data_IF_374300088237
#
_entry.id   IF_374300088237
#
_cell.length_a   1.000
_cell.length_b   1.000
_cell.length_c   1.000
_cell.angle_alpha   90.00
_cell.angle_beta   90.00
_cell.angle_gamma   90.00
#
_symmetry.space_group_name_H-M   'P 1'
#
loop_
_entity.id
_entity.type
_entity.pdbx_description
1 polymer ?
#
# COMPACT_ATOMS: atom_id res chain seq x y z
N UNK A 1 6.27 -33.65 -20.68
CA UNK A 1 5.16 -33.75 -20.65
C UNK A 1 3.97 -33.31 -19.91
N UNK A 2 3.35 -32.25 -20.68
CA UNK A 2 2.51 -31.28 -19.96
C UNK A 2 1.31 -31.76 -19.67
N UNK A 3 0.91 -31.96 -18.39
CA UNK A 3 -0.12 -32.74 -17.87
C UNK A 3 -1.39 -32.27 -18.17
N UNK A 4 -2.11 -33.34 -18.12
CA UNK A 4 -3.80 -33.19 -18.90
C UNK A 4 -4.94 -32.56 -17.84
N UNK A 5 -4.36 -32.03 -16.69
CA UNK A 5 -5.14 -30.94 -15.83
C UNK A 5 -4.65 -29.88 -16.10
N UNK A 6 -3.62 -29.47 -16.20
CA UNK A 6 -2.54 -27.95 -16.65
C UNK A 6 -3.40 -27.64 -17.72
N UNK A 7 -3.73 -28.52 -18.73
CA UNK A 7 -4.80 -27.91 -20.07
C UNK A 7 -5.71 -27.54 -20.17
N UNK A 8 -6.38 -28.83 -19.47
CA UNK A 8 -7.59 -28.78 -18.60
C UNK A 8 -8.22 -27.32 -17.65
N UNK A 9 -7.42 -26.80 -17.31
CA UNK A 9 -7.49 -25.35 -16.38
C UNK A 9 -7.22 -24.32 -17.28
N UNK A 10 -6.53 -23.94 -18.32
CA UNK A 10 -6.09 -23.31 -19.20
C UNK A 10 -7.57 -23.22 -20.34
N UNK A 11 -7.98 -24.37 -20.44
CA UNK A 11 -8.98 -24.20 -20.92
C UNK A 11 -10.44 -23.62 -20.18
N UNK A 12 -10.42 -23.97 -19.25
CA UNK A 12 -11.80 -23.40 -18.17
C UNK A 12 -11.50 -21.75 -18.14
N UNK A 13 -10.45 -21.24 -17.83
CA UNK A 13 -9.79 -20.14 -17.58
C UNK A 13 -9.82 -19.31 -18.79
N UNK A 14 -9.61 -19.32 -19.87
CA UNK A 14 -9.70 -19.24 -21.46
C UNK A 14 -11.81 -18.92 -21.30
N UNK A 15 -12.34 -20.35 -20.81
CA UNK A 15 -13.95 -20.15 -21.26
C UNK A 15 -14.40 -19.42 -20.16
N UNK A 16 -13.89 -19.15 -18.97
CA UNK A 16 -14.04 -17.56 -18.17
C UNK A 16 -14.10 -16.13 -18.37
N UNK A 17 -12.32 -16.28 -19.49
CA UNK A 17 -12.12 -15.16 -20.24
C UNK A 17 -13.61 -14.62 -21.70
N UNK A 18 -13.84 -16.30 -22.04
CA UNK A 18 -14.58 -15.80 -23.06
C UNK A 18 -16.53 -15.24 -22.78
N UNK A 19 -16.59 -15.60 -21.40
CA UNK A 19 -17.86 -15.37 -20.90
C UNK A 19 -17.67 -13.54 -20.31
N UNK A 20 -16.30 -13.42 -19.91
CA UNK A 20 -16.39 -12.48 -19.92
C UNK A 20 -17.17 -11.06 -20.88
N UNK A 21 -16.52 -11.70 -22.12
CA UNK A 21 -16.70 -10.99 -23.41
C UNK A 21 -17.99 -11.29 -23.39
N UNK A 22 -19.08 -12.24 -23.56
CA UNK A 22 -21.10 -11.97 -23.30
C UNK A 22 -21.47 -11.92 -21.59
N UNK A 23 -20.80 -11.46 -20.69
CA UNK A 23 -21.43 -11.22 -19.88
C UNK A 23 -21.10 -10.26 -18.97
N UNK A 24 -20.45 -9.51 -19.27
CA UNK A 24 -19.99 -8.03 -19.18
C UNK A 24 -19.26 -8.10 -17.85
N UNK A 25 -19.12 -9.28 -16.57
CA UNK A 25 -18.79 -9.50 -15.00
C UNK A 25 -17.09 -9.36 -15.19
N UNK A 26 -16.80 -8.36 -14.90
CA UNK A 26 -15.06 -7.98 -15.01
C UNK A 26 -14.25 -9.30 -13.91
N UNK A 27 -13.89 -9.61 -14.12
CA UNK A 27 -12.97 -10.72 -13.21
C UNK A 27 -12.23 -9.96 -12.11
N UNK A 28 -12.59 -10.81 -11.05
CA UNK A 28 -12.32 -9.73 -9.64
C UNK A 28 -11.36 -10.64 -8.40
N UNK A 29 -11.96 -11.66 -8.75
CA UNK A 29 -11.70 -12.92 -7.66
C UNK A 29 -9.88 -13.10 -7.44
N UNK A 30 -9.48 -13.23 -8.32
CA UNK A 30 -7.68 -13.70 -8.09
C UNK A 30 -7.44 -12.06 -7.97
N UNK A 31 -7.63 -10.94 -8.35
CA UNK A 31 -7.29 -9.77 -8.05
C UNK A 31 -6.97 -9.19 -6.62
N UNK A 32 -8.63 -9.23 -6.25
CA UNK A 32 -8.81 -8.89 -4.89
C UNK A 32 -8.32 -9.92 -3.45
N UNK A 33 -7.94 -11.32 -4.20
CA UNK A 33 -6.77 -12.20 -3.30
C UNK A 33 -6.01 -11.84 -3.00
N UNK A 34 -4.90 -11.41 -4.40
CA UNK A 34 -3.35 -10.96 -4.19
C UNK A 34 -3.09 -9.44 -3.42
N UNK A 35 -4.27 -8.49 -4.07
CA UNK A 35 -4.38 -7.55 -2.82
C UNK A 35 -4.43 -7.64 -1.19
N UNK A 36 -5.20 -8.93 -1.16
CA UNK A 36 -5.56 -8.61 0.08
C UNK A 36 -4.13 -9.22 0.86
N UNK A 37 -3.61 -10.75 0.15
CA UNK A 37 -2.52 -11.32 0.85
C UNK A 37 -1.31 -10.14 0.90
N UNK A 38 -0.91 -8.87 0.02
CA UNK A 38 -0.02 -8.31 -0.02
C UNK A 38 -0.97 -7.34 0.94
N UNK A 39 -1.76 -6.63 1.01
CA UNK A 39 -1.61 -5.43 1.95
C UNK A 39 -1.91 -6.61 3.60
N UNK A 40 -2.31 -7.61 3.90
CA UNK A 40 -2.10 -7.88 5.09
C UNK A 40 -0.34 -8.05 5.53
N UNK A 41 0.14 -8.46 4.57
CA UNK A 41 1.77 -8.56 5.02
C UNK A 41 1.97 -7.43 5.27
N UNK A 42 1.83 -6.22 4.09
CA UNK A 42 2.14 -4.78 4.73
C UNK A 42 1.89 -4.23 6.04
N UNK A 43 0.48 -4.96 6.14
CA UNK A 43 -0.32 -3.98 7.61
C UNK A 43 1.03 -4.87 8.90
N UNK A 44 1.32 -6.41 8.64
CA UNK A 44 2.13 -6.89 9.68
C UNK A 44 3.14 -6.43 10.14
N UNK A 45 3.85 -5.88 8.84
CA UNK A 45 5.01 -5.75 8.81
C UNK A 45 5.39 -4.66 9.09
N UNK A 46 4.44 -3.83 8.74
CA UNK A 46 4.29 -2.14 9.74
C UNK A 46 3.81 -2.20 10.77
N UNK A 47 2.72 -3.26 11.30
CA UNK A 47 3.10 -3.08 13.18
C UNK A 47 4.07 -4.06 13.71
N UNK A 48 4.71 -4.72 13.36
CA UNK A 48 5.99 -5.60 13.75
C UNK A 48 7.17 -4.30 14.34
N UNK A 49 7.03 -3.55 13.04
CA UNK A 49 8.50 -2.37 12.68
C UNK A 49 7.74 -1.14 13.95
N UNK A 50 6.53 -1.13 13.94
CA UNK A 50 5.82 0.10 15.03
C UNK A 50 6.58 -0.28 16.31
N UNK A 51 6.59 -1.28 16.99
CA UNK A 51 7.01 -1.69 18.19
C UNK A 51 8.39 -2.06 18.33
N UNK A 52 9.29 -2.56 17.20
CA UNK A 52 10.59 -2.40 17.34
C UNK A 52 10.97 -1.09 18.02
N UNK A 53 10.67 -0.02 16.89
CA UNK A 53 10.69 1.28 16.36
C UNK A 53 10.43 1.59 18.09
N UNK A 54 9.53 1.67 19.08
CA UNK A 54 8.79 1.73 20.15
C UNK A 54 9.99 1.40 21.33
N UNK A 55 10.32 0.10 21.37
CA UNK A 55 11.51 -0.23 21.86
C UNK A 55 12.79 0.71 21.92
N UNK A 56 12.97 0.57 20.90
CA UNK A 56 14.44 1.05 20.46
C UNK A 56 14.15 2.80 20.84
N UNK A 57 13.31 3.42 20.64
CA UNK A 57 13.35 4.59 21.43
C UNK A 57 13.03 4.56 22.93
N UNK A 58 12.41 3.84 23.26
CA UNK A 58 12.35 3.50 25.22
C UNK A 58 13.79 3.29 25.63
N UNK A 59 14.89 2.46 25.04
CA UNK A 59 15.99 2.31 25.55
C UNK A 59 16.94 2.71 25.04
N UNK A 60 17.21 4.20 24.21
CA UNK A 60 18.03 4.74 23.57
C UNK A 60 19.12 4.20 23.40
N UNK A 61 19.05 2.99 22.58
CA UNK A 61 20.35 2.29 21.87
C UNK A 61 20.26 2.39 20.80
N UNK A 62 21.67 2.81 20.13
CA UNK A 62 21.89 3.17 18.92
C UNK A 62 21.91 1.81 18.07
N UNK A 63 22.37 1.04 18.22
CA UNK A 63 22.30 -0.34 17.67
C UNK A 63 21.03 -0.81 17.46
N UNK A 64 19.71 -0.91 18.21
CA UNK A 64 18.73 -1.28 18.05
C UNK A 64 18.20 0.07 17.00
N UNK A 65 18.51 1.30 16.83
CA UNK A 65 17.69 1.72 15.84
C UNK A 65 18.31 1.66 14.40
N UNK A 66 19.79 0.96 14.48
CA UNK A 66 21.09 0.32 12.85
C UNK A 66 19.92 -0.95 12.59
N UNK A 67 19.72 -1.46 13.15
CA UNK A 67 18.93 -2.80 13.68
C UNK A 67 17.23 -2.61 12.71
N UNK A 68 16.32 -1.61 13.67
CA UNK A 68 15.33 -1.22 12.94
C UNK A 68 15.71 -0.77 10.96
N UNK A 69 16.10 0.04 10.86
CA UNK A 69 16.47 0.81 9.94
C UNK A 69 16.54 -0.62 8.76
N UNK A 70 17.64 -2.01 8.76
CA UNK A 70 18.03 -2.78 8.45
C UNK A 70 16.28 -4.00 8.15
N UNK A 71 15.76 -4.14 9.07
CA UNK A 71 14.51 -4.68 9.53
C UNK A 71 13.35 -4.05 8.43
N UNK A 72 13.65 -3.02 7.96
CA UNK A 72 12.80 -1.71 7.60
C UNK A 72 12.86 -2.29 5.90
N UNK A 73 13.99 -2.26 5.53
CA UNK A 73 14.33 -2.56 3.80
C UNK A 73 14.01 -4.21 3.85
N UNK A 74 14.64 -4.79 5.07
CA UNK A 74 14.32 -6.58 4.48
C UNK A 74 12.79 -7.06 4.50
N UNK A 75 11.73 -6.31 5.71
CA UNK A 75 10.82 -6.31 5.59
C UNK A 75 10.02 -6.00 4.39
N UNK A 76 10.09 -4.43 3.90
CA UNK A 76 9.62 -4.34 2.55
C UNK A 76 9.68 -5.02 1.67
N UNK A 77 11.37 -5.01 1.24
CA UNK A 77 11.34 -5.81 0.19
C UNK A 77 10.48 -7.66 0.52
N UNK A 78 10.28 -7.92 1.40
CA UNK A 78 9.65 -9.55 1.55
C UNK A 78 8.02 -9.26 0.97
N UNK A 79 7.53 -7.53 1.46
CA UNK A 79 6.22 -7.42 0.84
C UNK A 79 5.93 -7.47 -0.56
N UNK A 80 6.81 -6.77 -1.53
CA UNK A 80 7.13 -7.11 -3.00
C UNK A 80 7.39 -8.92 -2.91
N UNK A 81 8.03 -9.30 -2.69
CA UNK A 81 7.98 -10.66 -2.90
C UNK A 81 7.01 -11.63 -2.44
N UNK A 82 6.00 -10.92 -1.66
CA UNK A 82 4.88 -12.24 -1.09
C UNK A 82 3.79 -11.57 -2.70
N UNK A 83 4.01 -10.02 -2.52
CA UNK A 83 2.96 -9.66 -3.99
C UNK A 83 3.69 -10.95 -5.09
N UNK A 84 4.75 -10.47 -5.50
CA UNK A 84 5.10 -11.37 -6.44
C UNK A 84 4.79 -12.78 -7.12
N UNK A 85 5.13 -13.67 -5.88
CA UNK A 85 4.51 -15.21 -5.64
C UNK A 85 3.02 -15.12 -5.50
N UNK A 86 2.46 -14.76 -5.31
CA UNK A 86 0.99 -14.32 -4.97
C UNK A 86 0.53 -14.12 -6.48
N UNK A 87 1.01 -13.42 -7.01
CA UNK A 87 -0.31 -13.19 -8.92
C UNK A 87 0.64 -14.28 -9.64
N UNK A 88 1.82 -15.22 -9.12
CA UNK A 88 2.33 -16.93 -9.67
C UNK A 88 1.34 -17.60 -9.61
N UNK A 89 1.36 -17.61 -8.23
CA UNK A 89 0.56 -18.90 -7.77
C UNK A 89 -0.91 -18.86 -7.29
N UNK A 90 -1.92 -17.52 -7.45
CA UNK A 90 -3.09 -17.50 -7.15
C UNK A 90 -3.59 -17.96 -8.51
N UNK A 91 -4.72 -19.07 -8.63
CA UNK A 91 -5.30 -19.05 -9.91
C UNK A 91 -6.29 -17.89 -9.96
N UNK A 92 -6.13 -17.32 -11.12
CA UNK A 92 -6.80 -15.83 -12.11
C UNK A 92 -6.69 -16.27 -13.34
N UNK A 93 -7.71 -15.41 -13.75
CA UNK A 93 -8.25 -14.91 -15.41
C UNK A 93 -6.37 -14.75 -15.94
N UNK A 94 -6.05 -14.61 -16.93
CA UNK A 94 -5.07 -13.67 -17.87
C UNK A 94 -5.54 -12.35 -17.93
N UNK A 95 -6.32 -11.95 -17.44
CA UNK A 95 -6.73 -10.24 -17.44
C UNK A 95 -6.21 -10.12 -16.44
N UNK A 96 -6.68 -10.84 -14.90
CA UNK A 96 -6.54 -10.48 -13.52
C UNK A 96 -4.47 -10.57 -13.58
N UNK A 97 -4.28 -11.55 -14.00
CA UNK A 97 -3.07 -11.72 -14.01
C UNK A 97 -1.90 -10.56 -14.46
N UNK A 98 -2.57 -10.23 -16.10
CA UNK A 98 -1.23 -9.15 -16.90
C UNK A 98 -1.53 -7.66 -16.37
N UNK A 99 -3.13 -8.07 -15.41
CA UNK A 99 -3.07 -6.44 -14.85
C UNK A 99 -2.48 -6.52 -13.52
N UNK A 100 -2.44 -7.23 -12.77
CA UNK A 100 -1.53 -7.26 -11.59
C UNK A 100 0.01 -7.81 -11.87
N UNK A 101 0.58 -8.10 -12.74
CA UNK A 101 1.59 -7.88 -13.67
C UNK A 101 2.27 -6.44 -13.50
N UNK A 102 1.55 -5.51 -13.92
CA UNK A 102 1.27 -4.27 -14.54
C UNK A 102 1.21 -3.41 -13.26
N UNK A 103 0.88 -3.84 -12.16
CA UNK A 103 0.55 -3.41 -11.19
C UNK A 103 1.76 -3.19 -10.03
N UNK A 104 2.21 -4.25 -10.28
CA UNK A 104 3.66 -4.60 -9.47
C UNK A 104 4.51 -3.06 -9.25
N UNK A 105 4.32 -2.57 -10.32
CA UNK A 105 5.08 -0.98 -10.21
C UNK A 105 4.94 -0.45 -9.04
N UNK A 106 3.41 0.40 -8.98
CA UNK A 106 3.17 0.74 -7.75
C UNK A 106 3.43 -0.03 -6.32
N UNK A 107 3.19 -1.15 -6.51
CA UNK A 107 3.41 -2.05 -5.15
C UNK A 107 5.01 -2.03 -4.79
N UNK A 108 5.98 -1.87 -5.65
CA UNK A 108 7.90 -2.07 -5.10
C UNK A 108 7.70 -0.10 -4.86
N UNK A 109 6.74 0.84 -5.65
CA UNK A 109 7.35 2.00 -5.56
C UNK A 109 6.42 2.41 -4.29
N UNK A 110 5.42 2.02 -3.31
CA UNK A 110 4.57 1.94 -1.78
C UNK A 110 6.36 1.59 -1.34
N UNK A 111 6.39 0.22 -1.30
CA UNK A 111 7.76 -0.51 -0.55
C UNK A 111 9.05 0.29 -0.62
N UNK A 112 9.49 1.06 -1.90
CA UNK A 112 10.24 1.63 -1.29
C UNK A 112 10.28 2.78 -0.98
N UNK A 113 9.48 3.70 -1.21
CA UNK A 113 9.17 4.86 -0.12
C UNK A 113 9.19 4.39 1.10
N UNK A 114 8.95 3.73 1.81
CA UNK A 114 9.34 2.75 3.23
C UNK A 114 10.34 2.91 3.38
N UNK A 115 11.61 2.51 2.11
CA UNK A 115 12.96 1.83 2.54
C UNK A 115 13.80 3.10 2.30
N UNK A 116 13.22 4.11 1.62
CA UNK A 116 13.96 5.36 0.96
C UNK A 116 14.77 5.94 2.58
N UNK A 117 14.26 6.19 3.55
CA UNK A 117 14.59 7.03 4.99
C UNK A 117 15.73 6.12 5.17
N UNK A 118 15.21 4.31 5.40
CA UNK A 118 16.38 3.71 6.43
C UNK A 118 17.84 3.67 5.51
N UNK A 119 17.72 3.89 3.67
CA UNK A 119 18.62 3.91 3.20
C UNK A 119 19.58 5.40 2.84
N UNK A 120 18.59 6.00 3.03
CA UNK A 120 19.48 7.60 3.03
C UNK A 120 20.60 7.45 4.08
N UNK A 121 20.27 6.81 5.01
CA UNK A 121 21.30 7.00 6.26
C UNK A 121 22.32 6.41 5.61
N UNK A 122 22.76 4.99 4.79
CA UNK A 122 23.85 4.81 4.08
C UNK A 122 24.74 5.09 3.43
N UNK A 123 23.49 5.78 2.33
CA UNK A 123 23.86 7.09 1.69
C UNK A 123 24.95 8.32 1.66
N UNK A 124 24.32 8.39 3.15
CA UNK A 124 24.72 9.95 3.85
C UNK A 124 24.00 11.14 2.87
N UNK A 125 22.48 10.69 2.29
CA UNK A 125 22.11 11.61 1.58
C UNK A 125 20.65 12.50 2.53
N UNK A 126 21.10 13.89 3.11
CA UNK A 126 20.45 14.76 3.39
C UNK A 126 19.21 15.31 2.72
N UNK A 127 19.84 15.39 1.72
CA UNK A 127 18.82 15.64 0.53
C UNK A 127 17.75 14.54 0.03
N UNK A 128 17.77 13.93 0.58
CA UNK A 128 16.88 12.54 0.33
C UNK A 128 15.61 12.72 0.73
N UNK A 129 16.03 13.02 2.53
CA UNK A 129 15.21 13.51 3.62
C UNK A 129 14.36 14.77 3.36
N UNK A 130 15.17 15.41 3.06
CA UNK A 130 14.43 16.81 3.30
C UNK A 130 12.93 17.26 2.04
N UNK A 131 13.15 15.81 1.13
CA UNK A 131 12.36 16.03 -0.02
C UNK A 131 11.19 14.95 0.51
N UNK A 132 11.31 13.96 1.24
CA UNK A 132 10.43 13.62 1.70
C UNK A 132 10.00 13.72 2.87
N UNK A 133 10.07 14.36 3.95
CA UNK A 133 9.39 15.30 5.22
C UNK A 133 8.92 16.63 4.34
N UNK A 134 9.24 16.83 3.45
CA UNK A 134 8.25 18.30 2.79
C UNK A 134 7.40 18.03 2.04
N UNK A 135 7.01 16.57 0.90
CA UNK A 135 6.27 16.80 0.35
C UNK A 135 5.22 15.05 0.09
N UNK A 136 4.38 14.68 0.91
CA UNK A 136 4.00 13.33 0.83
C UNK A 136 3.00 12.69 -0.21
N UNK A 137 4.60 12.24 -0.45
CA UNK A 137 4.76 11.17 -2.11
C UNK A 137 4.28 9.71 -1.54
N UNK A 138 3.97 9.61 -0.29
CA UNK A 138 3.27 8.41 -0.49
C UNK A 138 1.79 8.46 -0.69
N UNK A 139 1.03 9.24 -0.26
CA UNK A 139 -0.56 9.87 -0.71
C UNK A 139 -0.44 9.88 -2.05
N UNK A 140 -0.13 10.13 -2.79
CA UNK A 140 -0.12 10.74 -4.23
C UNK A 140 -0.06 8.99 -4.96
N UNK A 141 1.02 8.49 -4.46
CA UNK A 141 1.43 7.25 -5.06
C UNK A 141 -0.20 6.50 -4.77
N UNK A 142 -0.16 6.13 -4.07
CA UNK A 142 -1.63 5.81 -3.09
C UNK A 142 -2.90 6.05 -4.09
N UNK A 143 -2.91 7.38 -4.31
CA UNK A 143 -4.39 8.24 -5.36
C UNK A 143 -4.09 7.54 -6.85
N UNK A 144 -2.58 7.22 -7.40
CA UNK A 144 -2.39 6.90 -8.19
C UNK A 144 -2.71 5.80 -8.80
N UNK A 145 -2.45 4.76 -7.76
CA UNK A 145 -2.72 3.54 -7.88
C UNK A 145 -4.43 2.92 -7.53
N UNK A 146 -4.97 3.62 -7.06
CA UNK A 146 -6.25 3.54 -6.85
C UNK A 146 -7.11 4.15 -8.52
N UNK A 147 -6.41 5.19 -9.06
CA UNK A 147 -7.04 5.48 -10.18
C UNK A 147 -7.11 4.19 -11.58
N UNK A 148 -5.59 3.76 -11.11
CA UNK A 148 -5.69 2.60 -12.00
C UNK A 148 -6.16 1.37 -11.58
N UNK A 149 -7.02 1.70 -10.39
CA UNK A 149 -7.67 -0.05 -10.16
C UNK A 149 -8.96 0.42 -10.57
N UNK A 150 -9.62 1.90 -10.52
CA UNK A 150 -10.71 2.53 -11.06
C UNK A 150 -10.88 2.36 -12.21
N UNK A 151 -9.53 2.31 -13.31
CA UNK A 151 -9.60 1.78 -14.77
C UNK A 151 -10.11 0.51 -15.20
N UNK A 152 -9.29 -0.58 -14.00
CA UNK A 152 -9.80 -2.06 -13.80
C UNK A 152 -11.47 -2.03 -13.38
N UNK A 153 -11.69 -1.31 -12.58
CA UNK A 153 -12.99 -2.08 -11.86
C UNK A 153 -13.90 -1.33 -12.33
N UNK A 154 -13.92 -0.04 -12.83
CA UNK A 154 -14.45 1.09 -13.11
C UNK A 154 -16.49 1.28 -12.17
N UNK A 155 -15.40 1.05 -10.81
CA UNK A 155 -16.88 1.40 -10.01
C UNK A 155 -16.48 2.75 -9.05
N UNK A 156 -17.96 3.47 -9.41
CA UNK A 156 -18.19 4.76 -8.32
C UNK A 156 -17.32 4.21 -6.97
N UNK A 157 -17.62 3.46 -6.19
CA UNK A 157 -16.76 3.17 -5.17
C UNK A 157 -15.58 3.38 -5.12
N UNK A 158 -14.75 2.68 -5.93
CA UNK A 158 -12.97 3.29 -5.97
C UNK A 158 -13.32 4.65 -6.36
N UNK A 159 -13.93 5.44 -6.96
CA UNK A 159 -13.86 7.14 -7.39
C UNK A 159 -14.21 7.43 -6.05
N UNK A 160 -15.29 7.15 -4.94
CA UNK A 160 -15.08 7.95 -3.88
C UNK A 160 -14.15 7.81 -2.83
N UNK A 161 -13.18 6.49 -2.95
CA UNK A 161 -12.06 6.57 -2.24
C UNK A 161 -10.96 7.36 -2.40
N UNK A 162 -10.82 7.87 -3.69
CA UNK A 162 -9.83 8.37 -4.61
C UNK A 162 -10.37 9.76 -4.06
N UNK A 163 -11.82 10.19 -3.87
CA UNK A 163 -12.07 11.72 -3.51
C UNK A 163 -11.77 11.78 -2.01
N UNK A 164 -11.99 10.90 -1.31
CA UNK A 164 -11.77 10.40 -0.06
C UNK A 164 -10.63 10.93 0.53
N UNK A 165 -9.53 10.18 0.13
CA UNK A 165 -8.13 10.12 0.05
C UNK A 165 -7.46 11.75 -0.66
N UNK A 166 -8.10 12.50 -1.37
CA UNK A 166 -7.57 13.85 -2.24
C UNK A 166 -8.03 14.95 -0.88
N UNK A 167 -9.10 14.58 -0.15
CA UNK A 167 -10.05 15.69 0.56
C UNK A 167 -9.20 15.78 2.14
N UNK A 168 -8.47 13.87 2.37
CA UNK A 168 -8.16 13.70 3.43
C UNK A 168 -6.70 14.47 3.60
N UNK A 169 -6.01 14.27 2.19
CA UNK A 169 -4.75 15.39 2.18
C UNK A 169 -4.64 16.08 2.88
N UNK A 170 -5.68 17.27 1.49
CA UNK A 170 -5.87 18.45 2.09
C UNK A 170 -5.98 19.16 3.13
N UNK A 171 -7.21 18.30 3.91
CA UNK A 171 -7.47 18.48 5.37
C UNK A 171 -6.03 18.06 6.28
N UNK A 172 -5.09 17.14 5.67
CA UNK A 172 -3.87 16.80 6.68
C UNK A 172 -2.80 18.13 6.60
N UNK A 173 -3.00 18.54 5.46
CA UNK A 173 -1.51 19.78 4.92
C UNK A 173 -2.28 20.86 5.65
N UNK A 174 -3.68 21.28 5.74
CA UNK A 174 -4.34 22.28 6.16
C UNK A 174 -4.29 22.61 7.93
N UNK A 175 -4.18 21.51 8.23
CA UNK A 175 -4.32 21.22 9.99
C UNK A 175 -2.52 21.29 9.93
N UNK A 176 -1.54 20.86 9.79
CA UNK A 176 -0.24 21.40 10.03
C UNK A 176 -0.14 22.73 9.75
N UNK A 177 -0.33 23.23 8.21
CA UNK A 177 0.07 24.20 8.08
C UNK A 177 -0.37 25.56 9.56
N UNK A 178 -1.56 24.63 9.93
CA UNK A 178 -2.29 25.72 11.05
C UNK A 178 -1.56 25.48 12.32
N UNK A 179 -1.23 24.17 12.72
CA UNK A 179 -0.32 24.13 13.98
C UNK A 179 0.80 24.79 13.64
N UNK A 180 1.97 24.77 12.63
CA UNK A 180 2.65 25.26 12.89
C UNK A 180 3.06 26.62 12.42
N UNK A 181 1.60 27.62 12.25
CA UNK A 181 1.38 28.83 12.24
C UNK A 181 0.62 29.22 13.95
N UNK A 182 0.56 28.16 14.34
CA UNK A 182 -0.09 28.93 16.08
C UNK A 182 1.07 29.17 17.14
N UNK A 183 0.99 30.54 17.53
CA UNK A 183 1.65 30.94 18.51
C UNK A 183 1.78 30.21 19.90
N UNK A 184 0.61 29.44 20.21
CA UNK A 184 0.58 28.37 21.18
C UNK A 184 -0.48 27.53 20.77
N UNK A 185 -0.22 26.52 20.66
CA UNK A 185 -0.64 25.18 19.51
C UNK A 185 -1.64 24.80 21.01
N UNK A 186 -2.90 24.56 20.65
CA UNK A 186 -3.49 23.63 22.00
C UNK A 186 -3.12 21.99 22.31
N UNK A 187 -3.37 21.63 23.12
CA UNK A 187 -2.63 20.14 24.04
C UNK A 187 -3.38 19.18 22.59
N UNK A 188 -4.58 19.30 22.38
CA UNK A 188 -5.16 18.81 21.45
C UNK A 188 -4.52 18.72 20.12
N UNK A 189 -4.58 19.69 19.69
CA UNK A 189 -3.36 20.12 18.12
C UNK A 189 -2.52 19.44 18.30
N UNK A 190 -1.23 19.12 19.53
CA UNK A 190 -0.29 18.45 19.69
C UNK A 190 -0.43 17.16 19.54
N UNK A 191 -1.42 16.43 20.43
CA UNK A 191 -1.63 15.00 20.24
C UNK A 191 -1.99 14.62 18.58
N UNK A 192 -3.12 15.57 18.16
CA UNK A 192 -3.61 15.03 16.75
C UNK A 192 -2.40 14.98 15.84
N UNK A 193 -1.14 15.70 15.76
CA UNK A 193 -0.04 16.56 15.53
C UNK A 193 0.81 14.93 15.06
N UNK A 194 1.02 14.55 16.67
CA UNK A 194 1.97 13.67 16.71
C UNK A 194 0.81 11.79 16.46
N UNK A 195 -0.15 11.62 16.45
CA UNK A 195 -1.09 10.91 15.84
C UNK A 195 -0.91 10.99 14.06
N UNK A 196 -0.84 11.96 13.31
CA UNK A 196 -0.34 12.23 12.24
C UNK A 196 0.95 11.59 11.58
N UNK A 197 1.89 11.91 12.81
CA UNK A 197 3.28 11.64 12.37
C UNK A 197 3.63 10.81 12.57
N UNK A 198 2.95 9.76 13.54
CA UNK A 198 3.13 8.46 13.37
C UNK A 198 2.01 7.81 12.55
N UNK A 199 1.36 7.96 12.27
CA UNK A 199 0.44 7.40 10.80
C UNK A 199 1.41 7.50 9.49
N UNK A 200 1.99 8.62 9.56
CA UNK A 200 2.79 8.91 7.97
C UNK A 200 3.97 8.27 8.20
N UNK A 201 4.66 7.71 9.16
CA UNK A 201 5.99 7.31 9.44
C UNK A 201 5.95 5.90 10.01
N UNK A 202 4.48 5.20 10.08
CA UNK A 202 4.30 3.79 9.65
C UNK A 202 3.48 3.12 8.41
N UNK A 203 3.06 4.62 7.49
CA UNK A 203 2.38 3.85 5.93
C UNK A 203 1.02 3.89 6.19
N UNK A 204 0.39 4.57 7.86
CA UNK A 204 -1.08 4.56 7.58
C UNK A 204 -2.11 4.89 6.62
N UNK A 205 -1.58 6.20 5.83
CA UNK A 205 -1.97 6.17 4.40
C UNK A 205 -2.29 4.96 3.63
N UNK A 206 -1.60 4.23 2.74
CA UNK A 206 -1.51 3.10 2.23
C UNK A 206 -2.41 1.94 2.95
N UNK A 207 -2.15 1.96 4.49
CA UNK A 207 -3.12 0.98 5.51
C UNK A 207 -4.81 1.32 5.44
N UNK A 208 -5.01 2.96 5.31
CA UNK A 208 -6.42 2.93 5.96
C UNK A 208 -6.99 3.05 4.05
N UNK A 209 -6.47 3.47 3.10
CA UNK A 209 -6.79 3.37 2.02
C UNK A 209 -7.53 2.12 1.49
N UNK A 210 -6.30 0.98 1.37
CA UNK A 210 -6.66 -0.25 0.72
C UNK A 210 -7.52 -0.63 2.47
N UNK A 211 -7.71 -0.95 3.31
CA UNK A 211 -8.56 -1.07 4.40
C UNK A 211 -10.00 -0.98 4.05
N UNK A 212 -10.22 0.30 3.46
CA UNK A 212 -11.38 0.47 2.83
C UNK A 212 -11.55 0.30 1.63
N UNK A 213 -10.52 0.00 0.44
CA UNK A 213 -11.12 -0.28 -0.54
C UNK A 213 -11.06 -1.71 -0.51
N UNK A 214 -10.72 -2.85 0.01
CA UNK A 214 -10.77 -4.27 0.10
C UNK A 214 -12.11 -4.80 1.06
N UNK A 215 -12.20 -3.99 1.93
CA UNK A 215 -13.69 -3.93 2.36
C UNK A 215 -14.97 -3.65 1.65
N UNK A 216 -14.80 -2.54 0.92
CA UNK A 216 -15.96 -2.35 0.36
C UNK A 216 -15.67 -3.12 -1.39
N UNK A 217 -14.63 -3.64 -1.68
CA UNK A 217 -14.90 -4.61 -2.76
C UNK A 217 -15.54 -5.74 -2.24
N UNK A 218 -15.23 -6.66 -1.15
CA UNK A 218 -15.53 -7.75 -0.65
C UNK A 218 -17.05 -7.14 -0.45
N UNK A 219 -17.79 -6.47 0.24
CA UNK A 219 -18.93 -5.82 0.77
C UNK A 219 -19.88 -5.69 -0.74
N UNK A 220 -19.29 -5.94 -1.74
CA UNK A 220 -20.57 -6.24 -3.40
C UNK A 220 -19.89 -7.91 -3.97
N UNK A 221 -20.78 -8.42 -2.92
CA UNK A 221 -21.23 -9.25 -2.96
C UNK A 221 -22.99 -9.35 -3.86
N UNK A 222 -22.75 -9.05 -5.09
CA UNK A 222 -23.74 -8.90 -6.44
C UNK A 222 -23.51 -9.73 -7.27
#
# INVERSE_FOLDING_TARGET
MIDNKEILEKIRDAQNDTRYILDDSTPKKGLIKTLTIWFLSYLIFSIILYFISNYAMTSLNENLFSLVRVMTVILFLLTIVIYVISVYKIKMTFKEKDFLTFFTCFIAIMAFIRMIFPISYWLKADFLLSIFDSFPIESLVVILALFVLFNYFRTKTILLIILLNIVGEIAVVYFISSFLNSNIPTEMMIKLYDMSMILKNNGGFVMISFAFLLILLNLKKV
#
